data_IF_609432100385
#
_entry.id   IF_609432100385
#
_cell.length_a   1.000
_cell.length_b   1.000
_cell.length_c   1.000
_cell.angle_alpha   90.00
_cell.angle_beta   90.00
_cell.angle_gamma   90.00
#
_symmetry.space_group_name_H-M   'P 1'
#
loop_
_entity.id
_entity.type
_entity.pdbx_description
1 polymer ?
#
# COMPACT_ATOMS: atom_id res chain seq x y z
N UNK A 1 70.18 -11.69 -42.49
CA UNK A 1 68.67 -11.11 -41.75
C UNK A 1 68.07 -12.23 -41.02
N UNK A 2 67.23 -12.08 -40.13
CA UNK A 2 67.17 -13.26 -39.20
C UNK A 2 65.94 -14.44 -39.91
N UNK A 3 66.26 -15.59 -39.47
CA UNK A 3 65.90 -16.60 -40.32
C UNK A 3 64.78 -18.06 -39.67
N UNK A 4 64.12 -18.34 -40.36
CA UNK A 4 63.30 -19.90 -39.99
C UNK A 4 62.70 -20.18 -38.78
N UNK A 5 62.15 -20.79 -38.69
CA UNK A 5 61.11 -21.46 -37.87
C UNK A 5 61.55 -23.30 -38.08
N UNK A 6 61.44 -24.09 -37.33
CA UNK A 6 59.68 -24.32 -36.77
C UNK A 6 59.77 -25.37 -35.13
N UNK A 7 58.66 -26.08 -35.00
CA UNK A 7 58.10 -27.27 -34.16
C UNK A 7 59.50 -28.06 -33.31
N UNK A 8 59.50 -28.44 -32.19
CA UNK A 8 59.05 -29.59 -31.53
C UNK A 8 59.20 -29.80 -30.81
N UNK A 9 57.74 -30.55 -29.57
CA UNK A 9 57.62 -31.55 -29.24
C UNK A 9 58.34 -32.05 -27.33
N UNK A 10 57.95 -33.16 -26.47
CA UNK A 10 58.27 -34.38 -25.60
C UNK A 10 58.47 -33.37 -24.02
N UNK A 11 58.21 -33.56 -23.07
CA UNK A 11 57.53 -35.40 -22.79
C UNK A 11 57.12 -34.94 -21.40
N UNK A 12 56.07 -36.42 -21.67
CA UNK A 12 55.20 -37.08 -20.65
C UNK A 12 55.96 -37.31 -18.99
N UNK A 13 54.48 -37.76 -18.22
CA UNK A 13 54.70 -38.20 -17.25
C UNK A 13 54.12 -37.93 -15.90
N UNK A 14 53.50 -37.74 -15.13
CA UNK A 14 52.43 -38.52 -13.93
C UNK A 14 53.28 -39.91 -13.91
N UNK A 15 53.07 -40.63 -12.09
CA UNK A 15 52.21 -40.70 -11.28
C UNK A 15 52.62 -40.45 -9.81
N UNK A 16 51.34 -40.83 -9.09
CA UNK A 16 51.48 -41.82 -7.41
C UNK A 16 52.35 -41.50 -6.84
N UNK A 17 51.66 -41.74 -5.09
CA UNK A 17 50.66 -41.74 -4.89
C UNK A 17 50.95 -41.87 -3.15
N UNK A 18 50.03 -42.36 -2.51
CA UNK A 18 49.71 -42.48 -0.94
C UNK A 18 49.57 -42.17 0.55
N UNK A 19 48.17 -42.26 0.71
CA UNK A 19 47.44 -42.65 1.57
C UNK A 19 48.22 -42.24 2.76
N UNK A 20 47.19 -42.44 4.15
CA UNK A 20 46.23 -43.00 4.47
C UNK A 20 45.33 -42.51 5.41
N UNK A 21 44.36 -42.24 5.64
CA UNK A 21 43.03 -43.03 6.38
C UNK A 21 43.47 -42.87 7.48
N UNK A 22 42.27 -42.86 8.51
CA UNK A 22 41.18 -43.81 8.49
C UNK A 22 40.10 -43.72 9.29
N UNK A 23 38.32 -43.62 8.93
CA UNK A 23 37.83 -44.33 9.63
C UNK A 23 36.94 -44.19 10.62
N UNK A 24 35.67 -44.50 11.44
CA UNK A 24 34.42 -44.66 10.87
C UNK A 24 33.52 -44.72 12.03
N UNK A 25 32.82 -44.67 12.13
CA UNK A 25 31.28 -45.48 11.00
C UNK A 25 30.11 -44.25 10.91
N UNK A 26 28.62 -44.24 10.34
CA UNK A 26 27.59 -45.15 9.37
C UNK A 26 26.98 -45.71 10.82
N UNK A 27 25.72 -45.84 10.56
CA UNK A 27 24.66 -46.61 10.78
C UNK A 27 23.18 -45.70 9.72
N UNK A 28 23.03 -47.06 9.20
CA UNK A 28 21.76 -46.24 8.23
C UNK A 28 20.46 -47.69 8.20
N UNK A 29 19.24 -47.56 8.79
CA UNK A 29 18.47 -48.71 8.69
C UNK A 29 17.18 -47.98 8.02
N UNK A 30 16.28 -48.05 7.08
CA UNK A 30 14.93 -47.93 6.73
C UNK A 30 14.11 -48.86 7.30
N UNK A 31 12.53 -48.50 6.87
CA UNK A 31 11.73 -49.52 7.57
C UNK A 31 10.33 -49.11 6.70
N UNK A 32 9.83 -50.02 6.31
CA UNK A 32 8.75 -49.64 5.20
C UNK A 32 7.47 -50.42 5.30
N UNK A 33 5.82 -50.29 5.00
CA UNK A 33 4.72 -51.15 5.36
C UNK A 33 4.18 -50.91 6.16
N UNK A 34 2.72 -50.54 6.77
CA UNK A 34 2.27 -51.57 5.35
C UNK A 34 0.87 -50.74 5.10
N UNK A 35 0.16 -51.42 4.08
CA UNK A 35 -1.27 -50.49 3.92
C UNK A 35 -2.93 -51.08 4.71
N UNK A 36 -3.69 -49.71 4.74
CA UNK A 36 -4.68 -50.96 4.80
C UNK A 36 -6.15 -50.42 3.84
N UNK A 37 -6.60 -51.19 3.34
CA UNK A 37 -7.63 -50.74 2.10
C UNK A 37 -8.83 -50.44 2.28
N UNK A 38 -9.75 -49.98 2.06
CA UNK A 38 -11.20 -49.32 1.81
C UNK A 38 -11.51 -48.22 1.13
N UNK A 39 -11.37 -48.22 -0.41
CA UNK A 39 -12.96 -48.89 -1.40
C UNK A 39 -13.79 -48.14 -1.25
N UNK A 40 -14.21 -47.55 -1.85
CA UNK A 40 -15.80 -46.79 -2.68
C UNK A 40 -16.07 -46.30 -3.61
N UNK A 41 -15.89 -46.17 -4.72
CA UNK A 41 -16.19 -46.42 -5.74
C UNK A 41 -17.28 -45.03 -6.00
N UNK A 42 -16.86 -44.03 -7.54
CA UNK A 42 -17.63 -43.19 -8.66
C UNK A 42 -17.90 -42.07 -7.68
N UNK A 43 -17.82 -40.51 -8.49
CA UNK A 43 -17.52 -40.45 -9.45
C UNK A 43 -19.16 -40.18 -10.82
N UNK A 44 -19.27 -38.78 -10.81
CA UNK A 44 -19.97 -38.38 -12.11
C UNK A 44 -19.69 -36.87 -11.60
N UNK A 45 -19.29 -35.76 -12.85
CA UNK A 45 -19.76 -34.45 -12.54
C UNK A 45 -20.99 -34.37 -12.99
N UNK A 46 -21.93 -33.20 -12.17
CA UNK A 46 -23.02 -32.40 -12.93
C UNK A 46 -23.13 -31.05 -12.60
N UNK A 47 -23.28 -30.10 -13.46
CA UNK A 47 -22.62 -28.52 -13.88
C UNK A 47 -24.32 -28.45 -12.85
N UNK A 48 -24.16 -27.29 -11.98
CA UNK A 48 -25.21 -26.47 -11.50
C UNK A 48 -24.88 -24.54 -11.07
N UNK A 49 -25.23 -23.82 -12.48
CA UNK A 49 -25.25 -21.88 -11.78
C UNK A 49 -25.74 -21.92 -10.91
N UNK A 50 -25.70 -21.66 -9.56
CA UNK A 50 -26.34 -20.25 -8.84
C UNK A 50 -26.11 -19.19 -8.72
N UNK A 51 -27.70 -18.36 -9.29
CA UNK A 51 -27.67 -17.07 -9.35
C UNK A 51 -27.34 -16.50 -8.48
N UNK A 52 -27.02 -14.91 -8.29
CA UNK A 52 -27.13 -14.25 -7.68
C UNK A 52 -28.78 -13.10 -7.52
N UNK A 53 -29.13 -13.09 -6.37
CA UNK A 53 -30.26 -12.15 -6.22
C UNK A 53 -30.02 -11.32 -4.86
N UNK A 54 -30.86 -10.16 -4.87
CA UNK A 54 -30.79 -9.01 -3.81
C UNK A 54 -32.38 -9.45 -3.22
N UNK A 55 -31.39 -9.38 -1.75
CA UNK A 55 -33.25 -9.17 -1.04
C UNK A 55 -33.50 -7.66 -0.47
N UNK A 56 -33.94 -6.81 -0.98
CA UNK A 56 -34.28 -5.88 -0.41
C UNK A 56 -35.87 -6.10 0.72
N UNK A 57 -35.34 -5.56 1.82
CA UNK A 57 -36.20 -5.15 2.42
C UNK A 57 -37.25 -4.04 2.62
N UNK A 58 -38.52 -5.33 2.60
CA UNK A 58 -39.97 -3.88 2.40
C UNK A 58 -40.81 -4.21 3.46
N UNK A 59 -40.99 -3.79 4.25
CA UNK A 59 -41.59 -4.05 5.05
C UNK A 59 -43.22 -3.18 4.90
N UNK A 60 -44.40 -4.09 4.90
CA UNK A 60 -45.85 -3.38 4.80
C UNK A 60 -46.40 -4.27 5.88
N UNK A 61 -46.97 -3.24 6.68
CA UNK A 61 -48.05 -3.24 7.92
C UNK A 61 -49.64 -2.95 7.27
N UNK A 62 -50.22 -4.13 7.86
CA UNK A 62 -51.78 -3.87 7.85
C UNK A 62 -52.30 -3.57 8.39
N UNK A 63 -53.67 -3.27 7.83
CA UNK A 63 -54.63 -2.49 8.36
C UNK A 63 -55.41 -2.99 9.66
N UNK A 64 -55.92 -1.95 10.23
CA UNK A 64 -57.44 -2.17 11.25
C UNK A 64 -58.24 -1.13 11.35
N UNK A 65 -59.49 -1.24 10.93
CA UNK A 65 -61.08 -0.69 11.05
C UNK A 65 -61.42 -1.15 11.86
N UNK A 66 -62.18 0.51 13.21
CA UNK A 66 -62.78 0.32 14.57
C UNK A 66 -63.88 1.98 14.19
N UNK A 67 -65.43 1.33 14.42
CA UNK A 67 -66.12 2.74 14.52
C UNK A 67 -66.95 3.47 15.04
N UNK A 68 -67.19 4.78 14.63
CA UNK A 68 -67.48 5.46 16.14
C UNK A 68 -68.61 5.46 17.29
N UNK A 69 -68.80 6.60 18.15
CA UNK A 69 -69.69 7.30 17.84
C UNK A 69 -69.28 8.94 18.46
N UNK A 70 -70.07 9.86 18.08
CA UNK A 70 -70.59 11.28 18.10
C UNK A 70 -69.94 12.44 19.32
N UNK A 71 -69.79 13.95 18.74
CA UNK A 71 -70.22 14.98 19.62
C UNK A 71 -69.13 15.30 20.53
N UNK A 72 -68.25 16.26 19.88
CA UNK A 72 -68.40 17.60 19.81
C UNK A 72 -67.81 18.86 19.36
N UNK A 73 -68.10 20.14 19.12
CA UNK A 73 -67.56 21.04 18.29
C UNK A 73 -66.80 21.67 19.87
N UNK A 74 -65.40 22.10 19.61
CA UNK A 74 -65.01 23.15 20.35
C UNK A 74 -63.63 23.74 19.53
N UNK A 75 -63.51 24.95 18.87
CA UNK A 75 -62.48 25.81 18.49
C UNK A 75 -60.89 25.67 19.21
N UNK A 76 -59.55 25.11 18.42
CA UNK A 76 -58.21 26.13 18.84
C UNK A 76 -57.39 25.62 18.12
N UNK A 77 -56.49 26.37 17.56
CA UNK A 77 -55.82 26.25 16.56
C UNK A 77 -54.36 25.93 17.33
N UNK A 78 -53.19 25.10 17.03
CA UNK A 78 -52.20 25.67 16.66
C UNK A 78 -50.96 25.52 15.36
N UNK A 79 -50.31 26.39 15.33
CA UNK A 79 -50.21 26.12 13.65
C UNK A 79 -49.11 24.84 13.25
N UNK A 80 -49.35 24.58 12.23
CA UNK A 80 -48.76 23.65 11.02
C UNK A 80 -47.76 23.91 11.35
N UNK A 81 -46.97 23.04 11.75
CA UNK A 81 -45.19 22.53 11.58
C UNK A 81 -45.19 22.25 9.33
N UNK A 82 -44.85 23.16 9.42
CA UNK A 82 -44.18 23.62 7.85
C UNK A 82 -43.44 22.44 8.27
N UNK A 83 -43.37 21.36 7.38
CA UNK A 83 -42.01 20.04 6.99
C UNK A 83 -41.64 20.98 6.10
N UNK A 84 -40.51 21.80 6.03
CA UNK A 84 -39.14 21.79 5.34
C UNK A 84 -38.82 20.13 4.67
N UNK A 85 -39.30 19.57 3.56
CA UNK A 85 -38.34 18.67 3.40
C UNK A 85 -37.57 19.22 2.78
N UNK A 86 -36.08 19.66 3.24
CA UNK A 86 -34.82 19.44 3.02
C UNK A 86 -34.52 18.40 2.32
N UNK A 87 -34.98 18.56 0.85
CA UNK A 87 -34.84 17.23 0.13
C UNK A 87 -33.02 18.11 -0.17
N UNK A 88 -32.05 17.47 1.03
CA UNK A 88 -30.86 17.86 0.94
C UNK A 88 -30.15 16.87 -0.56
N UNK A 89 -30.15 17.30 -1.39
CA UNK A 89 -29.08 17.06 -2.09
C UNK A 89 -27.89 17.02 -1.52
N UNK A 90 -27.51 16.25 -1.14
CA UNK A 90 -25.54 15.46 -0.60
C UNK A 90 -24.88 16.23 -1.78
N UNK A 91 -24.76 17.34 -1.64
CA UNK A 91 -23.61 18.03 -2.51
C UNK A 91 -22.07 16.70 -2.13
N UNK A 92 -22.05 15.90 -2.63
CA UNK A 92 -20.78 15.23 -2.70
C UNK A 92 -19.66 16.12 -2.73
N UNK A 93 -19.20 16.42 -1.83
CA UNK A 93 -17.65 17.63 -1.22
C UNK A 93 -16.76 16.68 -2.37
N UNK A 94 -16.40 17.82 -3.09
CA UNK A 94 -15.12 17.37 -3.90
C UNK A 94 -13.86 16.58 -3.68
N UNK A 95 -13.79 17.16 -2.22
CA UNK A 95 -12.76 16.37 -1.46
C UNK A 95 -12.90 14.77 -0.47
N UNK A 96 -14.08 14.72 -1.09
CA UNK A 96 -14.68 13.50 0.27
C UNK A 96 -13.75 12.53 -0.08
N UNK A 97 -12.87 12.14 -1.15
CA UNK A 97 -11.90 10.67 -1.80
C UNK A 97 -10.64 11.40 -1.07
N UNK A 98 -10.65 12.09 -0.31
CA UNK A 98 -8.97 12.19 0.66
C UNK A 98 -9.79 11.95 2.39
N UNK A 99 -8.20 10.95 2.59
CA UNK A 99 -8.54 10.77 3.92
C UNK A 99 -8.23 11.58 5.02
N UNK A 100 -9.10 11.64 6.12
CA UNK A 100 -8.99 12.34 7.15
C UNK A 100 -8.54 12.74 8.15
N UNK A 101 -7.37 11.58 8.61
CA UNK A 101 -6.08 11.72 8.94
C UNK A 101 -5.28 10.43 9.06
N UNK A 102 -4.04 10.41 9.11
CA UNK A 102 -2.89 9.96 9.05
C UNK A 102 -2.98 8.36 8.75
N UNK A 103 -4.10 8.02 9.94
CA UNK A 103 -4.72 6.10 9.94
C UNK A 103 -5.37 6.11 8.88
N UNK A 104 -6.14 6.70 8.92
CA UNK A 104 -7.60 7.16 7.54
C UNK A 104 -6.67 6.61 5.85
N UNK A 105 -5.50 7.85 5.67
CA UNK A 105 -4.42 7.36 4.92
C UNK A 105 -3.98 6.28 4.73
N UNK A 106 -3.31 5.85 5.87
CA UNK A 106 -2.64 4.49 5.83
C UNK A 106 -3.89 3.01 5.37
N UNK A 107 -5.19 3.56 5.88
CA UNK A 107 -6.07 2.28 5.80
C UNK A 107 -6.73 2.59 4.07
N UNK A 108 -6.74 3.12 3.40
CA UNK A 108 -6.79 4.18 2.43
C UNK A 108 -5.80 3.01 1.02
N UNK A 109 -4.88 3.31 1.77
CA UNK A 109 -3.75 2.85 0.96
C UNK A 109 -3.60 1.26 0.58
N UNK A 110 -4.23 0.70 1.90
CA UNK A 110 -4.22 -0.78 1.87
C UNK A 110 -5.14 -1.56 0.93
N UNK A 111 -6.38 -0.38 1.12
CA UNK A 111 -7.66 -0.87 0.21
C UNK A 111 -7.35 -0.54 -1.29
N UNK A 112 -6.47 0.13 -1.84
CA UNK A 112 -6.14 0.42 -2.89
C UNK A 112 -4.78 -0.51 -3.30
N UNK A 113 -4.50 -0.68 -2.28
CA UNK A 113 -3.36 -1.97 -2.82
C UNK A 113 -3.68 -3.45 -2.62
N UNK A 114 -4.70 -4.04 -1.87
CA UNK A 114 -5.63 -4.93 -2.30
C UNK A 114 -6.43 -5.01 -3.43
N UNK A 115 -7.27 -3.93 -3.81
CA UNK A 115 -7.84 -3.96 -5.27
C UNK A 115 -6.85 -3.46 -6.45
N UNK A 116 -5.49 -3.50 -6.52
CA UNK A 116 -4.43 -2.89 -7.92
C UNK A 116 -3.85 -4.60 -7.24
N UNK A 117 -4.08 -5.55 -6.51
CA UNK A 117 -3.64 -6.70 -6.51
C UNK A 117 -4.59 -7.59 -7.16
N UNK A 118 -5.62 -7.59 -6.84
CA UNK A 118 -6.75 -8.18 -7.10
C UNK A 118 -7.09 -8.09 -8.47
N UNK A 119 -6.92 -6.55 -9.09
CA UNK A 119 -6.91 -6.47 -10.28
C UNK A 119 -5.61 -7.27 -11.25
N UNK A 120 -4.75 -7.87 -10.54
CA UNK A 120 -3.60 -8.92 -11.55
C UNK A 120 -2.43 -7.70 -11.15
N UNK A 121 -2.00 -6.58 -10.35
CA UNK A 121 -1.16 -6.28 -10.37
C UNK A 121 -0.05 -6.60 -9.72
N UNK A 122 1.14 -6.60 -10.71
CA UNK A 122 2.25 -7.46 -9.42
C UNK A 122 3.63 -6.42 -9.01
N UNK A 123 3.48 -4.98 -9.14
CA UNK A 123 4.66 -4.12 -8.79
C UNK A 123 3.42 -2.73 -8.46
N UNK A 124 3.81 -2.80 -6.73
CA UNK A 124 3.21 -1.09 -6.18
C UNK A 124 3.60 -0.93 -5.54
N UNK A 125 3.97 0.82 -5.72
CA UNK A 125 4.64 1.56 -4.23
C UNK A 125 3.57 2.69 -3.84
N UNK A 126 3.02 2.64 -2.66
CA UNK A 126 2.62 3.24 -1.72
C UNK A 126 3.20 4.29 -1.05
N UNK A 127 3.70 5.58 -1.39
CA UNK A 127 4.03 6.57 -0.95
C UNK A 127 3.04 7.90 0.17
N UNK A 128 3.42 7.82 1.21
CA UNK A 128 3.12 8.64 2.28
C UNK A 128 3.70 9.87 2.21
N UNK A 129 3.67 11.04 1.46
CA UNK A 129 4.57 12.15 1.32
C UNK A 129 3.76 13.18 2.59
N UNK A 130 3.54 12.72 3.68
CA UNK A 130 3.04 13.88 4.69
C UNK A 130 4.14 13.32 5.94
N UNK A 131 4.25 15.47 5.90
CA UNK A 131 5.46 15.70 7.04
C UNK A 131 6.00 15.01 8.25
N UNK A 132 4.67 14.58 9.13
CA UNK A 132 4.61 13.86 10.36
C UNK A 132 5.04 12.37 10.17
N UNK A 133 5.33 11.91 8.81
CA UNK A 133 5.47 10.20 8.67
C UNK A 133 7.10 10.35 8.22
N UNK A 134 7.72 11.42 7.88
CA UNK A 134 9.06 11.94 7.82
C UNK A 134 9.70 12.45 9.20
N UNK A 135 9.10 12.51 10.49
CA UNK A 135 9.18 12.50 11.52
C UNK A 135 9.36 11.76 12.08
N UNK A 136 8.63 10.53 11.98
CA UNK A 136 8.66 9.20 12.27
C UNK A 136 9.87 8.34 12.51
N UNK A 137 11.02 8.63 11.85
CA UNK A 137 12.16 8.05 10.99
C UNK A 137 13.34 8.28 12.72
N UNK A 138 12.90 9.55 13.64
CA UNK A 138 13.61 10.07 13.57
C UNK A 138 13.80 9.04 15.13
N UNK A 139 14.70 9.40 16.27
CA UNK A 139 15.30 8.78 17.13
C UNK A 139 13.99 8.99 18.38
N UNK A 140 13.77 7.64 18.05
CA UNK A 140 12.00 7.91 19.17
C UNK A 140 10.84 7.98 18.56
N UNK A 141 10.78 7.95 17.61
CA UNK A 141 9.51 8.30 16.89
C UNK A 141 8.54 6.90 15.84
N UNK A 142 10.17 5.77 15.46
CA UNK A 142 9.87 4.80 14.79
C UNK A 142 8.15 3.72 15.58
N UNK A 143 7.97 3.78 16.23
CA UNK A 143 7.41 3.06 17.30
C UNK A 143 5.83 3.33 16.36
N UNK A 144 5.58 4.64 16.16
CA UNK A 144 4.40 4.89 15.43
C UNK A 144 4.25 4.22 13.96
N UNK A 145 5.44 4.61 13.22
CA UNK A 145 5.80 3.84 11.88
C UNK A 145 5.79 2.63 11.66
N UNK A 146 5.92 1.97 13.36
CA UNK A 146 5.77 0.77 13.03
C UNK A 146 4.27 -0.18 13.38
N UNK A 147 3.20 0.91 14.38
CA UNK A 147 2.06 0.77 14.51
C UNK A 147 1.23 0.80 12.99
N UNK A 148 1.90 1.89 11.93
CA UNK A 148 0.59 2.37 11.52
C UNK A 148 1.00 1.49 10.05
N UNK A 149 2.60 0.88 10.05
CA UNK A 149 2.81 -0.23 9.00
C UNK A 149 2.04 -1.40 9.20
N UNK A 150 1.71 -1.59 10.75
CA UNK A 150 0.61 -2.45 10.87
C UNK A 150 -1.22 -2.72 10.56
N UNK A 151 -1.20 -1.42 10.58
CA UNK A 151 -2.46 -1.13 10.47
C UNK A 151 -2.74 -1.15 8.76
N UNK A 152 -1.46 -0.53 7.91
CA UNK A 152 -1.61 -1.08 6.13
C UNK A 152 -1.76 -2.64 6.27
N UNK A 153 -1.03 -3.57 6.90
CA UNK A 153 -0.51 -4.86 6.72
C UNK A 153 -2.04 -5.50 6.63
N UNK A 154 -2.57 -5.27 8.05
CA UNK A 154 -3.80 -5.89 8.20
C UNK A 154 -5.15 -5.36 7.36
N UNK A 155 -5.65 -4.17 7.07
CA UNK A 155 -6.20 -4.27 5.75
C UNK A 155 -5.62 -4.57 4.87
N UNK A 156 -4.84 -4.67 4.33
CA UNK A 156 -4.35 -5.67 2.92
C UNK A 156 -4.39 -6.86 2.75
N UNK A 157 -4.38 -7.81 4.27
CA UNK A 157 -4.52 -8.78 4.59
C UNK A 157 -6.59 -9.34 4.38
N UNK A 158 -6.91 -8.09 4.90
CA UNK A 158 -8.68 -8.21 5.08
C UNK A 158 -9.37 -8.13 3.70
N UNK A 159 -8.74 -6.87 3.09
CA UNK A 159 -9.09 -6.75 1.95
C UNK A 159 -9.02 -7.36 0.44
N UNK A 160 -7.72 -8.53 0.99
CA UNK A 160 -7.79 -9.60 -0.23
C UNK A 160 -8.15 -11.00 0.38
N UNK A 161 -8.77 -10.74 1.19
CA UNK A 161 -10.02 -12.07 1.39
C UNK A 161 -8.56 -12.93 2.41
N UNK A 162 -8.05 -12.55 3.48
CA UNK A 162 -7.03 -13.60 3.87
C UNK A 162 -5.95 -13.89 3.16
N UNK A 163 -5.44 -13.68 2.13
CA UNK A 163 -4.17 -13.92 1.27
C UNK A 163 -2.67 -13.63 2.32
N UNK A 164 -2.01 -14.61 1.96
CA UNK A 164 -1.15 -14.90 3.03
C UNK A 164 0.39 -13.91 2.48
N UNK A 165 -0.05 -12.91 3.02
CA UNK A 165 0.71 -11.50 3.23
C UNK A 165 2.19 -11.74 4.05
N UNK A 166 3.20 -11.60 2.99
CA UNK A 166 4.81 -11.63 4.33
C UNK A 166 5.21 -10.05 4.25
N UNK A 167 5.48 -9.57 5.13
CA UNK A 167 6.01 -8.04 5.78
C UNK A 167 7.85 -8.66 5.89
N UNK A 168 8.15 -8.14 5.07
CA UNK A 168 9.88 -7.84 4.95
C UNK A 168 10.22 -6.25 5.94
N UNK A 169 10.85 -6.43 6.83
CA UNK A 169 11.16 -5.23 7.29
C UNK A 169 12.70 -4.71 7.04
N UNK A 170 13.31 -3.61 7.70
CA UNK A 170 14.71 -3.14 7.00
C UNK A 170 16.03 -4.12 7.28
N UNK A 171 15.62 -4.19 9.00
CA UNK A 171 16.89 -4.89 9.26
C UNK A 171 16.12 -6.49 10.12
N UNK A 172 17.03 -7.37 10.93
CA UNK A 172 16.92 -8.23 11.45
C UNK A 172 16.27 -7.93 12.57
N UNK A 173 16.76 -6.99 14.04
CA UNK A 173 16.08 -6.29 14.69
C UNK A 173 15.24 -5.74 14.90
N UNK A 174 14.61 -5.27 13.25
CA UNK A 174 13.29 -5.05 13.36
C UNK A 174 12.04 -5.57 13.03
N UNK A 175 12.61 -6.56 12.27
CA UNK A 175 11.57 -8.09 12.19
C UNK A 175 11.30 -8.83 13.25
N UNK A 176 12.98 -9.26 14.50
CA UNK A 176 12.27 -9.75 15.40
C UNK A 176 11.88 -8.78 16.53
N UNK A 177 12.36 -7.89 16.89
CA UNK A 177 11.66 -7.09 17.68
C UNK A 177 9.87 -6.94 17.31
N UNK A 178 9.48 -6.62 16.41
CA UNK A 178 8.28 -6.74 15.89
C UNK A 178 7.08 -7.89 15.81
N UNK A 179 7.93 -8.91 15.31
CA UNK A 179 7.78 -10.42 15.70
C UNK A 179 7.10 -10.88 16.91
N UNK A 180 8.13 -10.20 18.23
CA UNK A 180 8.17 -10.48 19.49
C UNK A 180 7.05 -9.58 19.86
N UNK A 181 6.37 -8.32 19.73
CA UNK A 181 5.66 -7.53 20.04
C UNK A 181 4.26 -7.76 19.61
N UNK A 182 3.95 -8.04 17.91
CA UNK A 182 2.85 -8.35 17.55
C UNK A 182 2.59 -10.26 17.05
N UNK A 183 2.33 -10.80 18.24
CA UNK A 183 1.75 -12.62 18.46
C UNK A 183 0.70 -12.72 17.89
N UNK A 184 -0.05 -11.88 17.97
CA UNK A 184 -1.25 -12.09 16.72
C UNK A 184 -1.43 -11.45 15.23
N UNK A 185 -0.51 -11.11 15.03
CA UNK A 185 -0.47 -10.44 13.68
C UNK A 185 -1.01 -11.67 12.52
N UNK A 186 -1.38 -11.60 11.47
CA UNK A 186 -2.35 -12.49 10.55
C UNK A 186 -0.54 -13.03 9.33
N UNK A 187 0.17 -11.57 9.39
CA UNK A 187 0.99 -12.07 8.20
C UNK A 187 2.66 -12.66 8.63
N UNK A 188 3.24 -13.48 7.87
CA UNK A 188 4.60 -13.66 8.15
C UNK A 188 5.45 -12.08 8.53
N UNK A 189 6.45 -12.03 9.44
CA UNK A 189 7.83 -11.58 9.51
C UNK A 189 8.89 -12.13 8.83
N UNK A 190 9.76 -11.29 7.90
CA UNK A 190 10.91 -11.45 7.51
C UNK A 190 11.99 -10.25 7.46
N UNK A 191 13.31 -9.88 7.35
CA UNK A 191 14.05 -9.04 7.01
C UNK A 191 14.91 -9.27 5.89
N UNK A 192 15.20 -7.78 5.31
CA UNK A 192 16.26 -7.69 4.43
C UNK A 192 17.61 -8.36 4.51
N UNK A 193 17.72 -8.65 5.49
CA UNK A 193 18.90 -9.45 5.63
C UNK A 193 18.83 -11.04 5.64
N UNK A 194 17.56 -11.62 5.18
CA UNK A 194 17.36 -12.70 5.48
C UNK A 194 18.37 -13.25 4.13
N UNK A 195 18.73 -14.57 4.51
CA UNK A 195 19.16 -15.71 3.44
C UNK A 195 18.14 -15.77 2.10
N UNK A 196 16.74 -15.88 2.64
CA UNK A 196 15.25 -16.73 2.15
C UNK A 196 14.51 -15.88 2.67
N UNK A 197 13.44 -14.48 2.71
CA UNK A 197 12.96 -13.72 3.13
C UNK A 197 12.12 -14.05 2.85
N UNK A 198 11.28 -14.86 1.90
CA UNK A 198 10.24 -14.84 1.15
C UNK A 198 10.47 -16.76 1.06
N UNK A 199 9.02 -17.29 1.41
CA UNK A 199 8.81 -18.87 1.11
C UNK A 199 8.02 -19.29 -0.36
N UNK A 200 7.72 -20.49 -0.65
CA UNK A 200 6.74 -20.97 -1.20
C UNK A 200 5.72 -20.36 -1.35
N UNK A 201 5.28 -20.60 -0.16
CA UNK A 201 3.82 -20.48 0.37
C UNK A 201 3.50 -19.10 0.85
N UNK A 202 3.97 -18.27 0.74
CA UNK A 202 3.88 -16.79 0.33
C UNK A 202 3.24 -16.25 -0.66
N UNK A 203 1.60 -15.86 -0.71
CA UNK A 203 1.35 -15.02 -1.65
C UNK A 203 1.28 -13.42 -2.33
N UNK A 204 1.31 -12.77 -1.35
CA UNK A 204 1.63 -11.56 -1.60
C UNK A 204 3.18 -11.11 -0.48
N UNK A 205 3.81 -9.81 -1.04
CA UNK A 205 4.92 -9.85 -0.19
C UNK A 205 5.13 -7.97 0.17
N UNK A 206 5.11 -7.42 1.24
CA UNK A 206 5.21 -6.18 1.69
C UNK A 206 6.35 -5.78 1.86
N UNK A 207 7.02 -4.58 1.32
CA UNK A 207 8.34 -4.28 1.62
C UNK A 207 8.47 -2.63 3.05
N UNK A 208 8.50 -3.08 4.04
CA UNK A 208 8.44 -1.85 4.67
C UNK A 208 9.72 -0.95 5.25
N UNK A 209 9.40 0.49 4.39
CA UNK A 209 10.49 1.15 4.81
C UNK A 209 11.32 1.27 3.92
N UNK A 210 11.65 0.34 2.61
CA UNK A 210 12.80 0.27 2.27
C UNK A 210 14.02 1.09 1.72
N UNK A 211 15.09 1.55 2.36
CA UNK A 211 16.06 2.76 2.23
C UNK A 211 16.91 2.94 1.01
N UNK A 212 17.18 3.86 0.24
CA UNK A 212 18.08 3.80 -0.53
C UNK A 212 19.83 3.12 -0.85
N UNK A 213 19.71 2.51 0.71
CA UNK A 213 20.88 1.72 0.87
C UNK A 213 20.48 -0.11 0.41
N UNK A 214 19.32 0.13 0.50
CA UNK A 214 18.87 -1.13 0.40
C UNK A 214 18.39 -1.81 -1.40
N UNK A 215 18.59 -0.87 -2.31
CA UNK A 215 18.52 -1.13 -3.65
C UNK A 215 18.54 -2.14 -4.30
N UNK A 216 19.42 -2.74 -4.24
CA UNK A 216 20.32 -4.01 -4.70
C UNK A 216 19.41 -5.01 -4.64
N UNK A 217 18.92 -4.94 -3.00
CA UNK A 217 17.99 -6.37 -2.49
C UNK A 217 16.86 -6.01 -3.23
N UNK A 218 16.14 -4.94 -2.93
CA UNK A 218 14.84 -4.32 -3.84
C UNK A 218 15.02 -5.03 -5.49
N UNK A 219 15.80 -4.71 -6.12
CA UNK A 219 15.92 -5.31 -7.33
C UNK A 219 16.01 -6.40 -7.21
N UNK A 220 16.99 -7.54 -6.19
CA UNK A 220 17.25 -8.99 -6.37
C UNK A 220 15.80 -9.30 -5.82
N UNK A 221 14.84 -9.21 -5.13
CA UNK A 221 13.62 -9.43 -4.65
C UNK A 221 12.27 -9.26 -5.69
N UNK A 222 12.23 -8.11 -6.55
CA UNK A 222 11.29 -7.89 -7.53
C UNK A 222 11.58 -9.12 -8.59
N UNK A 223 13.06 -9.35 -8.64
CA UNK A 223 13.55 -10.48 -10.30
C UNK A 223 12.60 -11.37 -9.39
N UNK A 224 13.45 -12.23 -8.29
CA UNK A 224 12.65 -13.47 -7.62
C UNK A 224 10.99 -14.02 -7.66
N UNK A 225 10.30 -12.50 -7.68
CA UNK A 225 9.06 -12.68 -7.18
C UNK A 225 8.13 -12.49 -8.63
N UNK A 226 9.04 -11.98 -9.68
CA UNK A 226 8.82 -12.16 -11.22
C UNK A 226 9.19 -13.70 -11.74
N UNK A 227 9.78 -14.42 -11.18
CA UNK A 227 9.53 -16.08 -11.64
C UNK A 227 8.24 -16.40 -11.19
N UNK A 228 7.57 -17.48 -12.17
CA UNK A 228 6.68 -18.46 -12.29
C UNK A 228 6.02 -19.02 -11.39
N UNK A 229 5.26 -18.53 -10.97
CA UNK A 229 4.10 -18.32 -10.53
C UNK A 229 4.75 -16.79 -10.36
N UNK A 230 4.11 -15.52 -10.94
CA UNK A 230 4.61 -14.37 -10.28
C UNK A 230 4.21 -13.48 -9.14
N UNK A 231 4.55 -13.10 -8.25
CA UNK A 231 3.51 -12.36 -6.80
C UNK A 231 3.70 -11.29 -6.71
N UNK A 232 2.81 -10.42 -6.41
CA UNK A 232 2.87 -9.10 -5.66
C UNK A 232 4.02 -8.60 -5.44
N UNK A 233 4.73 -7.60 -5.58
CA UNK A 233 5.27 -6.67 -4.39
C UNK A 233 4.73 -5.49 -4.38
N UNK A 234 4.90 -5.34 -3.17
CA UNK A 234 4.36 -3.76 -2.69
C UNK A 234 5.63 -3.27 -1.97
N UNK A 235 5.87 -2.26 -2.36
CA UNK A 235 6.67 -0.93 -1.07
C UNK A 235 6.19 -0.29 -0.51
N UNK A 236 5.42 -0.41 0.71
CA UNK A 236 5.05 0.48 1.19
C UNK A 236 6.36 1.88 1.82
N UNK A 237 5.67 3.35 1.66
CA UNK A 237 6.52 4.35 1.75
C UNK A 237 8.30 3.77 1.94
N UNK A 238 8.58 3.81 0.53
CA UNK A 238 9.69 3.76 0.06
C UNK A 238 10.92 4.94 -0.22
N UNK A 239 12.10 4.47 0.25
CA UNK A 239 13.04 6.18 0.37
C UNK A 239 14.01 5.74 -0.31
N UNK A 240 14.16 4.69 -1.87
CA UNK A 240 14.95 4.57 -2.69
C UNK A 240 15.85 5.42 -3.18
N UNK A 241 15.18 6.78 -2.91
CA UNK A 241 16.12 8.42 -3.78
C UNK A 241 16.75 8.58 -2.44
N UNK A 242 18.07 8.89 -2.66
CA UNK A 242 18.77 9.74 -1.56
C UNK A 242 19.42 11.28 -2.43
N UNK A 243 19.09 12.26 -1.87
CA UNK A 243 19.59 13.63 -1.64
C UNK A 243 20.70 13.91 -1.10
N UNK A 244 20.78 13.68 -0.32
CA UNK A 244 22.47 14.11 -0.10
C UNK A 244 23.57 12.88 -0.31
N UNK A 245 23.16 11.58 -0.73
CA UNK A 245 24.46 10.96 -1.41
C UNK A 245 24.52 11.26 -3.07
N UNK A 246 26.01 11.66 -3.08
CA UNK A 246 26.47 11.92 -4.26
C UNK A 246 26.35 11.03 -5.45
N UNK A 247 25.39 10.09 -5.49
CA UNK A 247 25.62 8.87 -6.56
C UNK A 247 25.72 9.72 -7.44
N UNK A 248 26.47 8.65 -8.86
CA UNK A 248 26.64 9.13 -10.04
C UNK A 248 25.43 9.22 -11.12
N UNK A 249 25.28 10.13 -12.03
CA UNK A 249 24.38 9.72 -12.75
C UNK A 249 23.80 8.43 -13.36
N UNK A 250 24.42 7.26 -13.37
CA UNK A 250 24.35 6.39 -14.25
C UNK A 250 23.48 5.87 -13.19
N UNK A 251 23.74 5.93 -11.79
CA UNK A 251 23.23 4.94 -10.77
C UNK A 251 21.70 5.57 -10.70
N UNK A 252 21.66 6.84 -10.38
CA UNK A 252 20.13 7.42 -10.44
C UNK A 252 19.60 7.45 -11.55
N UNK A 253 19.57 7.83 -12.24
CA UNK A 253 19.23 6.60 -13.86
C UNK A 253 18.75 5.58 -13.77
N UNK A 254 19.33 4.74 -13.10
CA UNK A 254 18.75 3.20 -13.10
C UNK A 254 18.23 2.95 -11.63
N UNK A 255 18.17 3.43 -10.45
CA UNK A 255 17.55 3.33 -9.54
C UNK A 255 16.27 4.00 -10.40
N UNK A 256 15.49 4.95 -11.04
CA UNK A 256 14.89 6.00 -12.09
C UNK A 256 13.93 4.83 -13.11
N UNK A 257 14.79 4.11 -13.77
CA UNK A 257 13.72 3.15 -14.47
C UNK A 257 13.59 1.86 -13.73
N UNK A 258 14.28 1.26 -12.59
CA UNK A 258 13.47 0.13 -11.76
C UNK A 258 12.42 0.81 -10.87
N UNK A 259 12.25 1.70 -10.61
CA UNK A 259 11.04 2.50 -9.56
C UNK A 259 10.10 2.75 -10.73
N UNK A 260 10.22 2.95 -12.07
CA UNK A 260 9.31 3.51 -12.84
C UNK A 260 8.95 1.90 -13.72
N UNK A 261 8.63 0.78 -13.45
CA UNK A 261 8.78 -0.72 -13.09
C UNK A 261 7.42 -0.64 -12.11
N UNK A 262 7.26 -0.07 -11.26
CA UNK A 262 6.11 0.05 -10.17
C UNK A 262 4.93 1.18 -11.04
N UNK A 263 3.95 0.47 -10.61
CA UNK A 263 2.93 1.63 -10.16
C UNK A 263 2.35 2.53 -9.22
N UNK A 264 2.92 3.33 -8.81
CA UNK A 264 2.33 3.87 -7.47
C UNK A 264 0.64 3.93 -7.23
N UNK A 265 0.25 3.36 -6.02
CA UNK A 265 -1.08 2.67 -6.16
C UNK A 265 -1.97 3.66 -4.93
N UNK A 266 -0.98 4.16 -4.28
CA UNK A 266 -1.68 5.49 -3.40
C UNK A 266 -0.45 6.52 -3.27
N UNK A 267 -0.74 7.75 -3.48
CA UNK A 267 0.04 9.09 -3.03
C UNK A 267 -0.91 9.95 -2.22
N UNK A 268 -0.27 10.04 -1.29
CA UNK A 268 -0.77 11.48 -0.46
C UNK A 268 0.36 12.60 -0.43
N UNK A 269 0.35 13.70 -0.79
CA UNK A 269 0.77 14.43 -0.56
C UNK A 269 0.55 15.78 -0.54
N UNK A 270 0.29 16.41 1.22
CA UNK A 270 -0.45 18.08 1.18
C UNK A 270 0.81 18.74 1.21
N UNK A 271 0.73 19.97 0.80
CA UNK A 271 1.73 21.40 -0.14
C UNK A 271 1.29 22.34 0.96
N UNK A 272 1.79 23.70 0.07
CA UNK A 272 1.48 25.01 0.81
C UNK A 272 0.18 25.59 0.38
N UNK A 273 -0.17 24.78 -0.63
CA UNK A 273 -1.56 25.58 -1.81
C UNK A 273 -2.90 24.27 -1.83
N UNK A 274 -2.44 23.72 -1.36
CA UNK A 274 -3.54 22.27 -0.86
C UNK A 274 -2.99 21.50 -1.20
N UNK A 275 -3.25 20.37 -1.95
CA UNK A 275 -2.33 18.90 -1.98
C UNK A 275 -2.48 18.19 -3.23
N UNK A 276 -1.57 17.24 -3.86
CA UNK A 276 -1.84 16.04 -4.44
C UNK A 276 -1.95 14.92 -4.24
N UNK A 277 -2.56 14.48 -4.90
CA UNK A 277 -3.50 12.78 -4.65
C UNK A 277 -3.58 12.15 -5.06
N UNK A 278 -3.26 10.18 -5.19
CA UNK A 278 -3.81 9.48 -5.88
C UNK A 278 -4.35 8.41 -4.92
N UNK A 279 -5.25 7.59 -5.72
CA UNK A 279 -6.03 6.25 -4.80
C UNK A 279 -6.45 5.33 -6.02
N UNK A 280 -5.60 4.59 -6.30
CA UNK A 280 -6.93 2.82 -7.36
C UNK A 280 -7.33 2.55 -6.90
N UNK A 281 -8.57 2.18 -7.91
CA UNK A 281 -8.19 2.49 -9.17
C UNK A 281 -8.17 4.44 -10.07
N UNK A 282 -8.45 5.06 -9.36
CA UNK A 282 -8.35 6.72 -9.33
C UNK A 282 -7.47 7.14 -9.89
N UNK A 283 -7.41 8.29 -11.12
CA UNK A 283 -6.27 8.90 -11.63
C UNK A 283 -5.89 9.91 -10.49
N UNK A 284 -4.83 10.95 -10.79
CA UNK A 284 -4.05 11.73 -10.29
C UNK A 284 -5.01 12.88 -9.86
N UNK A 285 -5.15 13.65 -8.67
CA UNK A 285 -6.12 14.50 -8.21
C UNK A 285 -5.11 15.88 -7.57
N UNK A 286 -5.43 17.30 -8.03
CA UNK A 286 -4.74 17.82 -7.20
C UNK A 286 -6.06 18.69 -7.06
N UNK A 287 -5.66 19.19 -5.61
CA UNK A 287 -6.27 20.25 -4.76
C UNK A 287 -5.75 21.63 -4.37
N UNK A 288 -6.74 22.27 -4.23
CA UNK A 288 -6.55 23.76 -3.53
C UNK A 288 -7.03 23.76 -2.39
N UNK A 289 -6.35 24.39 -1.38
CA UNK A 289 -6.60 24.46 0.18
C UNK A 289 -8.11 25.31 -0.03
N UNK A 290 -9.04 24.98 0.46
CA UNK A 290 -10.65 26.09 0.45
C UNK A 290 -10.11 27.13 1.40
N UNK A 291 -9.89 28.59 0.55
CA UNK A 291 -9.57 29.75 1.83
C UNK A 291 -10.68 30.15 2.97
N UNK A 292 -12.25 29.86 2.05
CA UNK A 292 -13.24 29.92 2.97
C UNK A 292 -13.81 28.95 4.04
N UNK A 293 -12.98 27.74 3.89
CA UNK A 293 -13.56 26.88 5.18
C UNK A 293 -12.16 26.05 5.20
N UNK A 294 -12.03 26.58 6.66
CA UNK A 294 -10.28 25.35 7.12
C UNK A 294 -10.41 24.25 7.32
N UNK A 295 -9.67 23.23 6.89
CA UNK A 295 -9.30 21.84 6.76
C UNK A 295 -10.07 21.60 4.79
N UNK A 296 -10.59 22.12 4.39
CA UNK A 296 -11.26 21.58 3.71
C UNK A 296 -10.60 21.76 2.20
N UNK A 297 -11.16 21.38 1.03
CA UNK A 297 -10.12 21.19 -0.25
C UNK A 297 -10.73 21.13 -1.31
N UNK A 298 -10.79 21.80 -2.51
CA UNK A 298 -11.05 21.78 -3.67
C UNK A 298 -10.68 21.47 -4.97
N UNK A 299 -11.19 20.47 -5.84
CA UNK A 299 -10.70 19.90 -6.71
C UNK A 299 -10.04 20.81 -7.63
N UNK A 300 -8.93 21.04 -7.93
CA UNK A 300 -8.16 22.03 -9.03
C UNK A 300 -7.80 21.12 -10.28
N UNK A 301 -7.78 19.88 -10.26
CA UNK A 301 -7.35 19.07 -11.89
C UNK A 301 -7.41 17.73 -11.76
N UNK A 302 -7.91 16.56 -12.50
CA UNK A 302 -7.52 15.51 -12.56
C UNK A 302 -6.84 15.22 -13.20
N UNK A 303 -5.51 14.69 -13.96
CA UNK A 303 -4.39 13.94 -14.31
C UNK A 303 -4.44 12.43 -14.18
N UNK A 304 -3.98 12.06 -15.64
CA UNK A 304 -3.62 10.27 -16.01
C UNK A 304 -2.73 10.13 -14.91
N UNK A 305 -1.46 11.01 -15.39
CA UNK A 305 -0.14 10.91 -14.69
C UNK A 305 -0.03 11.77 -13.20
N UNK A 306 1.55 11.81 -13.16
CA UNK A 306 1.72 12.06 -11.69
C UNK A 306 2.08 13.69 -12.43
N UNK A 307 1.78 14.76 -12.14
CA UNK A 307 2.24 16.12 -12.64
C UNK A 307 3.23 16.29 -11.72
N UNK A 308 3.91 17.35 -12.44
CA UNK A 308 5.62 17.69 -12.48
C UNK A 308 5.19 19.01 -11.87
N UNK A 309 6.64 19.35 -11.84
CA UNK A 309 7.04 20.66 -10.73
C UNK A 309 6.28 21.52 -11.68
N UNK A 310 6.89 21.64 -12.96
CA UNK A 310 6.19 22.77 -13.83
C UNK A 310 4.44 23.15 -13.94
N UNK A 311 3.58 21.59 -14.11
CA UNK A 311 2.34 21.45 -13.91
C UNK A 311 1.85 21.78 -12.60
N UNK A 312 2.89 21.76 -11.71
CA UNK A 312 1.92 22.13 -10.35
C UNK A 312 2.24 23.93 -10.81
N UNK A 313 2.87 24.43 -11.04
CA UNK A 313 3.70 25.52 -10.95
C UNK A 313 2.14 26.28 -11.85
N UNK A 314 2.21 25.44 -12.75
CA UNK A 314 1.08 26.06 -14.05
C UNK A 314 -0.71 25.98 -13.35
N UNK A 315 -0.49 24.79 -12.44
CA UNK A 315 -2.03 24.78 -11.21
C UNK A 315 -1.55 25.66 -10.09
N UNK A 316 -1.36 25.68 -9.66
CA UNK A 316 -1.02 26.98 -8.56
C UNK A 316 -1.06 28.17 -9.07
N UNK A 317 -0.30 28.30 -9.48
CA UNK A 317 -0.43 29.88 -9.91
C UNK A 317 -1.26 30.57 -10.56
N UNK A 318 -2.10 29.55 -11.26
CA UNK A 318 -3.27 30.44 -11.94
C UNK A 318 -4.38 30.84 -11.21
N UNK A 319 -4.16 29.94 -9.53
CA UNK A 319 -4.96 31.03 -8.48
C UNK A 319 -4.34 32.54 -8.06
N UNK A 320 -3.81 32.44 -7.83
CA UNK A 320 -2.90 33.80 -7.34
C UNK A 320 -2.97 34.82 -8.15
N UNK A 321 -2.91 34.68 -9.56
CA UNK A 321 -3.33 35.87 -10.61
C UNK A 321 -4.70 35.93 -10.69
N UNK A 322 -5.89 34.90 -10.16
CA UNK A 322 -6.92 35.08 -10.25
C UNK A 322 -7.33 35.90 -8.69
N UNK A 323 -6.97 36.30 -8.19
CA UNK A 323 -6.61 36.69 -6.26
C UNK A 323 -5.78 37.74 -6.14
N UNK A 324 -5.46 38.74 -7.14
CA UNK A 324 -4.57 40.08 -6.92
C UNK A 324 -5.58 40.94 -6.54
N UNK A 325 -5.96 40.94 -5.60
CA UNK A 325 -5.90 42.43 -4.41
C UNK A 325 -5.33 42.42 -3.50
N UNK A 326 -3.96 42.00 -3.39
CA UNK A 326 -3.22 42.67 -2.16
C UNK A 326 -3.20 41.72 -0.86
N UNK A 327 -2.66 40.71 -0.13
CA UNK A 327 -2.49 40.03 1.02
C UNK A 327 -1.09 39.79 1.24
N UNK A 328 -1.09 39.22 2.78
CA UNK A 328 0.36 39.34 3.33
C UNK A 328 1.12 38.00 3.06
N UNK A 329 2.50 38.10 3.77
CA UNK A 329 3.05 36.73 3.71
C UNK A 329 2.79 36.16 4.70
N UNK A 330 1.82 37.14 5.85
CA UNK A 330 1.35 36.28 7.11
C UNK A 330 0.45 34.88 6.40
N UNK A 331 -0.41 35.32 5.32
CA UNK A 331 -1.46 34.61 4.83
C UNK A 331 -1.13 33.32 4.39
N UNK A 332 0.26 33.43 3.69
CA UNK A 332 1.04 32.16 3.31
C UNK A 332 1.73 31.21 3.95
N UNK A 333 1.74 31.58 5.74
CA UNK A 333 1.90 30.99 6.29
C UNK A 333 0.81 30.23 7.28
N UNK A 334 -0.28 31.03 6.96
CA UNK A 334 -1.22 30.08 7.64
C UNK A 334 -1.97 29.30 6.48
N UNK A 335 -2.18 29.43 5.60
CA UNK A 335 -2.42 28.07 4.67
C UNK A 335 -1.58 26.93 4.65
N UNK A 336 -0.39 27.13 5.10
CA UNK A 336 0.53 25.92 5.22
C UNK A 336 0.24 25.22 6.86
N UNK A 337 -0.75 26.03 7.70
CA UNK A 337 -1.04 25.17 8.66
C UNK A 337 -2.59 24.43 8.82
N UNK A 338 -3.14 24.64 7.54
CA UNK A 338 -4.72 24.34 7.43
C UNK A 338 -4.79 23.15 6.96
N UNK A 339 -3.29 22.97 5.76
CA UNK A 339 -3.03 21.80 5.25
C UNK A 339 -2.72 21.06 6.11
N UNK A 340 -1.77 20.82 6.89
CA UNK A 340 -1.81 20.18 8.06
C UNK A 340 -2.34 20.05 9.04
N UNK A 341 -3.36 20.62 9.44
CA UNK A 341 -3.90 20.14 10.65
C UNK A 341 -4.91 18.85 10.41
N UNK A 342 -5.48 18.89 9.14
CA UNK A 342 -6.35 17.30 8.52
C UNK A 342 -5.42 16.50 9.16
N UNK A 343 -4.17 16.71 8.97
CA UNK A 343 -3.26 15.57 9.39
C UNK A 343 -2.78 15.19 10.72
N UNK A 344 -2.62 16.55 11.50
CA UNK A 344 -1.96 16.76 12.65
C UNK A 344 -2.99 15.99 14.05
N UNK A 345 -4.13 15.61 13.75
CA UNK A 345 -4.95 15.67 14.44
C UNK A 345 -4.89 14.19 15.83
N UNK A 346 -3.73 13.27 15.51
CA UNK A 346 -3.65 12.34 16.02
C UNK A 346 -2.69 12.53 17.52
N UNK A 347 -1.78 13.21 17.89
CA UNK A 347 -0.68 13.96 18.73
C UNK A 347 -1.80 13.94 20.40
N UNK A 348 -3.15 13.99 20.26
CA UNK A 348 -3.71 14.36 21.35
C UNK A 348 -4.44 13.26 22.39
N UNK A 349 -3.98 12.18 22.59
CA UNK A 349 -4.16 11.20 23.83
C UNK A 349 -3.57 10.35 24.18
#
# INVERSE_FOLDING_TARGET
MASTSPNCLFYFCSPSSISNSTSTSTTQLPLSYSHSIFNGCNGISLTKAWPSSSSRICAKFEQFQGEPPQDNLEDTTPPTLEAFEEDGEQEEEDDSCLPSDLEGAVRQSGEASATFVSSGGLRAIVELLIPQLQFLDEEGAQAELWELSRVFLDTLIEETGGQRVKAIFPDAGAAALLKYRWKDAAFGFSSLSDRKPVQSEDEIVVMVVPDYQMLEYVEKLASTLSDDPPRPLIMWNPRLISEDVGVGFNVRKLRRYFLSTFTTVYSMRPMQSGAVFRCYPGSWKVFYDDKDRPNRYLLAKELIRRPDAEELEMIFGNVDEKSEQGQSLFDQAAGIFSSLNRFMRVISR
#
